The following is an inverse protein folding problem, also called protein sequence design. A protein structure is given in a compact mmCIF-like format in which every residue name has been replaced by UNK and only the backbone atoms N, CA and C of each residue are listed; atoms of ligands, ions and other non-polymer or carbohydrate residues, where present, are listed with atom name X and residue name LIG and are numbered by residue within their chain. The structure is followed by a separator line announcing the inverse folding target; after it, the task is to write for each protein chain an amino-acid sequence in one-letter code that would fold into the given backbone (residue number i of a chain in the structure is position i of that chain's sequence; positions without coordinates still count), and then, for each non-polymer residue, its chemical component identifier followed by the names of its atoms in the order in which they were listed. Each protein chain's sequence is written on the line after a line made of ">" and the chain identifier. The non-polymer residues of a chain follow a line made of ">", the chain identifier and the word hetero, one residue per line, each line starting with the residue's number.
data_IF_756810566415
#
_entry.id   IF_756810566415
#
_cell.length_a   1.000
_cell.length_b   1.000
_cell.length_c   1.000
_cell.angle_alpha   90.00
_cell.angle_beta   90.00
_cell.angle_gamma   90.00
#
_symmetry.space_group_name_H-M   'P 1'
#
loop_
_entity.id
_entity.type
_entity.pdbx_description
1 polymer ?
#
# COMPACT_ATOMS: atom_id res chain seq x y z
N UNK A 1 13.81 -22.91 43.46
CA UNK A 1 12.90 -23.60 42.21
C UNK A 1 12.30 -22.28 41.31
N UNK A 2 11.88 -21.65 42.33
CA UNK A 2 10.78 -19.91 41.37
C UNK A 2 11.59 -19.93 40.28
N UNK A 3 12.79 -19.51 40.46
CA UNK A 3 13.93 -18.83 39.32
C UNK A 3 14.26 -19.49 37.76
N UNK A 4 14.21 -20.81 37.94
CA UNK A 4 14.34 -22.15 37.06
C UNK A 4 13.04 -21.73 36.20
N UNK A 5 11.53 -21.24 36.80
CA UNK A 5 10.15 -21.86 36.00
C UNK A 5 10.30 -20.69 35.52
N UNK A 6 10.79 -19.34 36.35
CA UNK A 6 10.84 -18.28 35.61
C UNK A 6 11.74 -18.07 34.25
N UNK A 7 12.70 -18.73 34.12
CA UNK A 7 13.91 -18.51 33.44
C UNK A 7 13.00 -19.78 31.85
N UNK A 8 12.61 -20.84 32.39
CA UNK A 8 12.49 -21.40 31.67
C UNK A 8 10.37 -21.03 31.20
N UNK A 9 10.13 -20.50 31.62
CA UNK A 9 8.77 -19.68 30.85
C UNK A 9 8.92 -18.29 29.95
N UNK A 10 10.24 -17.84 30.34
CA UNK A 10 10.97 -17.14 29.32
C UNK A 10 11.67 -17.18 28.45
N UNK A 11 12.00 -18.33 27.99
CA UNK A 11 12.52 -19.15 27.18
C UNK A 11 11.60 -19.62 25.98
N UNK A 12 10.48 -20.15 26.76
CA UNK A 12 9.03 -20.89 26.09
C UNK A 12 8.22 -19.52 25.55
N UNK A 13 8.80 -18.10 25.88
CA UNK A 13 7.91 -16.83 25.42
C UNK A 13 9.20 -16.51 24.16
N UNK A 14 10.19 -17.33 24.17
CA UNK A 14 11.20 -16.24 23.04
C UNK A 14 11.17 -17.29 21.64
N UNK A 15 10.41 -18.66 21.75
CA UNK A 15 10.00 -19.99 21.01
C UNK A 15 9.15 -19.57 20.05
N UNK A 16 9.32 -19.77 18.54
CA UNK A 16 8.10 -19.11 17.67
C UNK A 16 7.06 -19.93 17.57
N UNK A 17 6.95 -21.29 18.28
CA UNK A 17 5.32 -21.94 18.72
C UNK A 17 4.83 -21.14 20.07
N UNK A 18 5.31 -20.42 20.69
CA UNK A 18 5.02 -19.28 22.18
C UNK A 18 4.03 -18.23 21.98
N UNK A 19 4.80 -17.72 20.59
CA UNK A 19 4.54 -16.40 19.94
C UNK A 19 3.23 -16.44 19.17
N UNK A 20 3.18 -18.10 18.60
CA UNK A 20 1.76 -18.48 18.14
C UNK A 20 0.54 -18.77 19.51
N UNK A 21 1.09 -19.52 20.44
CA UNK A 21 0.01 -19.45 21.72
C UNK A 21 -0.27 -18.31 22.29
N UNK A 22 0.19 -17.43 22.41
CA UNK A 22 0.24 -16.04 22.75
C UNK A 22 -1.10 -15.09 22.39
N UNK A 23 -0.87 -15.61 21.35
CA UNK A 23 -2.20 -14.95 20.29
C UNK A 23 -2.94 -15.52 20.42
N UNK A 24 -3.54 -16.67 21.65
CA UNK A 24 -5.02 -17.09 22.06
C UNK A 24 -5.82 -16.28 22.84
N UNK A 25 -5.20 -15.62 23.56
CA UNK A 25 -5.90 -14.62 24.43
C UNK A 25 -5.97 -13.24 23.48
N UNK A 26 -5.56 -12.89 22.82
CA UNK A 26 -6.15 -12.29 22.00
C UNK A 26 -7.23 -12.50 20.77
N UNK A 27 -6.89 -13.40 20.47
CA UNK A 27 -7.87 -14.33 19.23
C UNK A 27 -9.44 -14.36 20.09
N UNK A 28 -9.21 -14.85 21.81
CA UNK A 28 -10.04 -14.60 22.41
C UNK A 28 -11.20 -13.57 22.72
N UNK A 29 -10.55 -12.64 22.79
CA UNK A 29 -10.67 -11.13 23.19
C UNK A 29 -11.22 -10.75 21.69
N UNK A 30 -11.10 -10.87 20.73
CA UNK A 30 -11.42 -10.79 19.17
C UNK A 30 -12.78 -11.45 19.05
N UNK A 31 -12.98 -12.53 19.33
CA UNK A 31 -14.13 -13.52 19.14
C UNK A 31 -15.38 -12.93 20.34
N UNK A 32 -14.64 -12.93 21.47
CA UNK A 32 -15.75 -11.81 22.56
C UNK A 32 -16.56 -10.44 22.23
N UNK A 33 -15.55 -9.77 21.53
CA UNK A 33 -15.56 -8.51 21.34
C UNK A 33 -16.56 -8.66 20.16
N UNK A 34 -16.78 -9.67 18.80
CA UNK A 34 -17.56 -9.94 17.83
C UNK A 34 -19.25 -10.22 18.49
N UNK A 35 -19.10 -11.36 19.08
CA UNK A 35 -20.19 -11.67 19.75
C UNK A 35 -21.32 -10.23 20.30
N UNK A 36 -20.12 -9.52 21.57
CA UNK A 36 -20.89 -8.33 22.34
C UNK A 36 -21.33 -7.12 21.05
N UNK A 37 -20.69 -7.15 19.88
CA UNK A 37 -20.80 -6.31 18.46
C UNK A 37 -22.27 -6.56 17.56
N UNK A 38 -22.75 -7.72 17.77
CA UNK A 38 -23.64 -8.32 17.22
C UNK A 38 -23.08 -8.03 15.64
N UNK A 39 -22.12 -9.35 15.39
CA UNK A 39 -21.43 -9.28 13.88
C UNK A 39 -20.52 -7.81 13.65
N UNK A 40 -20.19 -7.32 14.01
CA UNK A 40 -19.87 -5.98 13.59
C UNK A 40 -18.31 -6.36 14.02
N UNK A 41 -17.54 -6.06 13.51
CA UNK A 41 -15.99 -6.04 13.51
C UNK A 41 -15.51 -4.75 13.77
N UNK A 42 -15.52 -4.04 14.85
CA UNK A 42 -15.16 -2.38 15.35
C UNK A 42 -13.63 -2.40 15.60
N UNK A 43 -12.97 -1.60 14.76
CA UNK A 43 -11.02 -1.70 14.93
C UNK A 43 -10.96 -0.36 14.64
N UNK A 44 -10.29 0.17 16.14
CA UNK A 44 -9.26 1.35 15.57
C UNK A 44 -8.16 1.16 15.26
N UNK A 45 -7.13 1.42 14.38
CA UNK A 45 -6.30 1.33 13.88
C UNK A 45 -5.29 2.79 14.29
N UNK A 46 -3.98 2.06 15.52
CA UNK A 46 -3.10 3.04 16.05
C UNK A 46 -1.23 2.75 15.14
N UNK A 47 -1.09 3.37 14.26
CA UNK A 47 0.09 2.70 13.36
C UNK A 47 0.94 3.56 13.07
N UNK A 48 1.94 3.69 13.46
CA UNK A 48 3.60 4.75 12.83
C UNK A 48 3.78 4.17 11.35
N UNK A 49 3.48 2.68 10.74
CA UNK A 49 3.98 2.74 9.35
C UNK A 49 4.00 3.16 8.25
N UNK A 50 4.11 3.07 7.07
CA UNK A 50 3.71 3.90 6.07
C UNK A 50 2.29 3.79 5.38
N UNK A 51 2.28 4.69 5.14
CA UNK A 51 0.29 4.62 4.51
C UNK A 51 -0.16 3.66 4.08
N UNK A 52 0.25 2.85 3.02
CA UNK A 52 0.10 1.74 2.36
C UNK A 52 0.15 0.77 3.04
N UNK A 53 1.40 0.42 3.60
CA UNK A 53 1.75 -0.35 5.01
C UNK A 53 0.08 -1.03 5.68
N UNK A 54 -0.53 0.23 6.28
CA UNK A 54 -1.53 0.34 6.87
C UNK A 54 -2.74 0.00 6.02
N UNK A 55 -2.75 0.38 5.02
CA UNK A 55 -3.72 -0.06 4.00
C UNK A 55 -3.53 -1.62 3.43
N UNK A 56 -2.39 -2.18 3.43
CA UNK A 56 -2.33 -3.60 3.64
C UNK A 56 -3.29 -4.46 4.91
N UNK A 57 -3.05 -3.91 6.09
CA UNK A 57 -3.58 -4.08 7.16
C UNK A 57 -5.38 -4.26 7.22
N UNK A 58 -5.56 -2.88 6.50
CA UNK A 58 -6.93 -3.17 5.99
C UNK A 58 -7.78 -3.86 5.29
N UNK A 59 -6.68 -4.29 4.05
CA UNK A 59 -6.98 -5.74 3.68
C UNK A 59 -7.36 -6.94 3.77
N UNK A 60 -6.50 -7.34 4.82
CA UNK A 60 -6.03 -8.07 5.69
C UNK A 60 -7.37 -8.13 6.79
N UNK A 61 -7.98 -6.98 7.31
CA UNK A 61 -9.08 -7.05 8.11
C UNK A 61 -10.33 -7.48 7.01
N UNK A 62 -10.51 -6.97 6.20
CA UNK A 62 -11.57 -7.12 5.31
C UNK A 62 -12.07 -8.22 4.98
N UNK A 63 -11.00 -9.10 4.88
CA UNK A 63 -10.46 -10.68 4.12
C UNK A 63 -10.85 -11.70 5.74
N UNK A 64 -10.95 -11.03 6.26
CA UNK A 64 -10.82 -11.42 8.05
C UNK A 64 -12.57 -11.62 8.34
N UNK A 65 -13.09 -10.30 7.95
CA UNK A 65 -14.62 -9.82 7.97
C UNK A 65 -15.52 -10.71 6.58
N UNK A 66 -14.79 -10.90 5.83
CA UNK A 66 -15.65 -11.64 4.64
C UNK A 66 -15.86 -13.16 4.98
N UNK A 67 -14.31 -13.55 5.16
CA UNK A 67 -14.68 -15.03 5.94
C UNK A 67 -15.51 -15.30 7.15
N UNK A 68 -15.43 -14.33 8.34
CA UNK A 68 -16.54 -14.80 9.06
C UNK A 68 -17.90 -13.68 9.38
N UNK A 69 -18.00 -13.62 7.77
CA UNK A 69 -19.16 -12.96 7.55
C UNK A 69 -19.51 -11.82 8.83
N UNK A 70 -18.55 -11.10 8.75
CA UNK A 70 -18.46 -9.65 9.57
C UNK A 70 -18.69 -8.25 8.94
N UNK A 71 -19.48 -7.34 9.54
CA UNK A 71 -19.51 -5.98 9.20
C UNK A 71 -17.87 -5.08 9.54
N UNK A 72 -17.27 -4.84 8.58
CA UNK A 72 -15.87 -4.13 9.20
C UNK A 72 -16.86 -2.87 9.18
N UNK A 73 -15.59 -1.83 10.81
CA UNK A 73 -16.29 -0.54 10.78
C UNK A 73 -14.71 -0.53 11.67
N UNK A 74 -13.99 0.45 10.30
CA UNK A 74 -12.34 0.93 11.07
C UNK A 74 -12.31 1.99 10.59
N UNK A 75 -11.42 2.87 11.82
CA UNK A 75 -11.55 4.04 12.58
C UNK A 75 -9.66 4.09 12.26
N UNK A 76 -8.97 5.37 12.19
CA UNK A 76 -7.14 5.06 12.88
C UNK A 76 -7.26 6.88 12.87
N UNK A 77 -7.05 6.89 13.93
CA UNK A 77 -6.56 7.55 14.78
C UNK A 77 -5.02 7.38 15.53
N UNK A 78 -4.74 9.38 15.73
CA UNK A 78 -3.41 9.21 15.98
C UNK A 78 -2.24 9.08 15.28
N UNK A 79 -1.22 8.79 15.18
CA UNK A 79 -0.08 8.18 14.99
C UNK A 79 1.01 8.95 13.89
N UNK A 80 1.07 8.66 12.81
CA UNK A 80 2.01 9.39 11.59
C UNK A 80 1.24 10.20 10.56
N UNK A 81 -0.62 9.92 10.28
CA UNK A 81 -1.08 10.35 9.52
C UNK A 81 -2.31 11.24 10.49
N UNK A 82 -2.31 11.03 11.61
CA UNK A 82 -3.37 11.73 12.47
C UNK A 82 -3.40 13.46 12.76
N UNK A 83 -4.08 13.48 13.57
CA UNK A 83 -3.85 14.97 14.42
C UNK A 83 -2.64 15.04 15.75
N UNK A 84 -2.17 16.17 15.79
CA UNK A 84 -1.66 15.87 17.25
C UNK A 84 -1.90 15.32 18.33
N UNK A 85 -3.14 15.71 18.69
CA UNK A 85 -4.02 15.30 19.55
C UNK A 85 -4.62 14.07 19.49
N UNK A 86 -5.04 13.10 18.18
CA UNK A 86 -4.96 12.01 18.03
C UNK A 86 -6.76 11.79 18.13
N UNK A 87 -7.31 13.16 17.59
CA UNK A 87 -8.97 12.65 18.09
C UNK A 87 -9.83 12.63 16.81
N UNK A 88 -8.95 12.66 15.63
CA UNK A 88 -9.30 13.14 14.34
C UNK A 88 -9.13 11.68 13.76
N UNK A 89 -10.13 11.08 13.05
CA UNK A 89 -10.11 10.01 11.83
C UNK A 89 -9.71 9.83 10.90
N UNK A 90 -8.68 9.89 10.77
CA UNK A 90 -7.64 10.44 9.38
C UNK A 90 -7.60 9.51 8.08
N UNK A 91 -8.45 7.95 8.51
CA UNK A 91 -9.24 7.40 7.87
C UNK A 91 -10.36 7.86 7.02
N UNK A 92 -11.18 8.30 7.57
CA UNK A 92 -12.22 8.98 6.71
C UNK A 92 -12.46 10.17 6.19
N UNK A 93 -10.83 10.56 6.54
CA UNK A 93 -10.62 11.71 5.75
C UNK A 93 -10.37 11.80 4.30
N UNK A 94 -9.70 10.38 4.25
CA UNK A 94 -8.97 9.77 2.67
C UNK A 94 -10.20 9.17 1.84
N UNK A 95 -11.08 8.48 2.75
CA UNK A 95 -11.87 6.98 2.42
C UNK A 95 -13.53 7.51 2.58
N UNK A 96 -14.34 7.43 1.49
CA UNK A 96 -15.42 7.16 1.98
C UNK A 96 -15.92 6.00 1.87
N UNK A 97 -17.14 5.12 2.96
CA UNK A 97 -17.61 4.15 3.07
C UNK A 97 -18.82 3.71 1.88
N UNK A 98 -18.42 2.84 0.80
CA UNK A 98 -19.37 2.84 -0.14
C UNK A 98 -20.69 1.58 0.60
N UNK A 99 -20.64 0.88 1.57
CA UNK A 99 -21.63 0.45 2.18
C UNK A 99 -21.63 1.14 3.84
N UNK A 100 -22.75 1.51 3.99
CA UNK A 100 -22.90 2.05 5.13
C UNK A 100 -22.81 0.99 6.26
N UNK A 101 -21.80 1.26 7.12
CA UNK A 101 -22.23 -0.26 8.16
C UNK A 101 -23.17 0.72 9.08
N UNK A 102 -24.26 -0.53 10.25
CA UNK A 102 -25.39 -0.20 10.63
C UNK A 102 -24.86 0.58 11.79
N UNK A 103 -25.61 1.59 11.66
CA UNK A 103 -25.52 2.65 12.52
C UNK A 103 -24.61 2.52 13.94
N UNK A 104 -23.32 3.24 14.61
CA UNK A 104 -22.79 2.71 15.75
C UNK A 104 -23.79 3.31 17.30
N UNK A 105 -24.15 1.66 17.58
CA UNK A 105 -24.88 1.88 19.11
C UNK A 105 -23.64 1.87 20.10
N UNK A 106 -24.20 2.90 21.13
CA UNK A 106 -23.08 3.66 22.26
C UNK A 106 -22.78 2.39 22.92
N UNK A 107 -23.28 1.20 22.60
CA UNK A 107 -22.62 -0.11 23.48
C UNK A 107 -21.73 -0.70 22.87
N UNK A 108 -21.45 -0.27 21.39
CA UNK A 108 -20.38 -1.47 20.71
C UNK A 108 -19.00 -1.08 20.98
N UNK A 109 -18.20 -1.96 21.76
CA UNK A 109 -16.46 -2.18 22.22
C UNK A 109 -15.41 -2.02 20.66
N UNK A 110 -15.45 -0.76 20.87
CA UNK A 110 -14.02 -1.10 19.87
C UNK A 110 -12.88 -1.17 20.24
N UNK A 111 -12.22 -2.20 19.38
CA UNK A 111 -10.80 -2.55 19.86
C UNK A 111 -9.51 -1.76 19.06
N UNK A 112 -8.87 -1.35 19.99
CA UNK A 112 -7.91 -0.51 19.54
C UNK A 112 -6.70 -1.37 19.24
N UNK A 113 -5.70 -1.34 18.01
CA UNK A 113 -5.32 -2.19 17.72
C UNK A 113 -4.13 -1.34 16.91
N UNK A 114 -2.53 -2.17 16.57
CA UNK A 114 -1.62 -1.72 16.18
C UNK A 114 -1.27 -2.90 14.93
N UNK A 115 -0.51 -2.26 14.06
CA UNK A 115 -0.12 -3.28 13.13
C UNK A 115 0.68 -4.41 13.50
N UNK A 116 1.18 -3.91 14.70
CA UNK A 116 2.25 -5.15 14.64
C UNK A 116 1.00 -6.08 16.22
N UNK A 117 0.10 -5.92 16.35
CA UNK A 117 -1.21 -6.36 17.02
C UNK A 117 -2.10 -7.53 16.24
N UNK A 118 -2.45 -7.10 15.07
CA UNK A 118 -2.40 -8.14 14.10
C UNK A 118 -1.83 -8.82 13.02
N UNK A 119 -0.52 -8.37 13.48
CA UNK A 119 0.25 -9.54 12.85
C UNK A 119 0.60 -10.59 14.06
N UNK A 120 0.12 -10.48 15.17
CA UNK A 120 0.28 -11.18 16.78
C UNK A 120 -1.04 -11.93 15.77
N UNK A 121 -2.44 -11.78 15.82
CA UNK A 121 -3.35 -12.16 15.37
C UNK A 121 -2.77 -12.94 14.09
N UNK A 122 -2.02 -13.28 13.51
CA UNK A 122 -1.82 -13.70 12.31
C UNK A 122 -2.59 -13.55 11.24
N UNK A 123 -3.61 -12.62 11.28
CA UNK A 123 -3.91 -12.05 9.86
C UNK A 123 -2.47 -11.79 8.60
N UNK A 124 -1.67 -11.39 8.95
CA UNK A 124 -0.86 -11.35 7.29
C UNK A 124 0.02 -12.20 6.77
N UNK A 125 0.45 -13.41 7.97
CA UNK A 125 0.47 -14.62 7.73
C UNK A 125 -0.50 -15.65 6.80
N UNK A 126 -1.92 -15.74 7.78
CA UNK A 126 -2.93 -15.79 6.75
C UNK A 126 -3.55 -15.69 5.17
N UNK A 127 -3.32 -14.15 5.30
CA UNK A 127 -3.89 -13.90 4.30
C UNK A 127 -3.03 -13.28 3.11
N UNK A 128 -1.96 -13.01 3.26
CA UNK A 128 -0.97 -12.40 2.39
C UNK A 128 -0.35 -13.27 1.19
N UNK A 129 -0.40 -14.66 1.46
CA UNK A 129 -0.11 -15.62 0.40
C UNK A 129 -1.55 -16.02 -0.53
N UNK A 130 -2.57 -15.86 -0.04
CA UNK A 130 -3.69 -15.95 -0.28
C UNK A 130 -4.51 -14.75 -1.40
N UNK A 131 -4.27 -14.06 -1.05
CA UNK A 131 -4.80 -12.46 -1.82
C UNK A 131 -3.78 -12.58 -3.59
N UNK A 132 -5.01 -12.14 -4.16
CA UNK A 132 -5.00 -12.02 -5.49
C UNK A 132 -4.95 -10.39 -5.54
N UNK A 133 -4.54 -10.00 -7.10
CA UNK A 133 -4.28 -8.31 -7.26
C UNK A 133 -6.10 -7.99 -7.42
N UNK A 134 -6.36 -8.94 -8.23
CA UNK A 134 -8.00 -8.28 -8.77
C UNK A 134 -8.97 -8.83 -7.56
N UNK A 135 -8.65 -9.67 -6.48
CA UNK A 135 -9.62 -9.71 -5.34
C UNK A 135 -9.55 -9.06 -4.19
N UNK A 136 -8.19 -8.61 -4.29
CA UNK A 136 -7.95 -7.42 -3.27
C UNK A 136 -8.85 -5.88 -3.73
N UNK A 137 -8.60 -5.57 -5.19
CA UNK A 137 -9.34 -4.20 -5.87
C UNK A 137 -10.48 -4.60 -5.34
N UNK A 138 -11.25 -5.75 -5.68
CA UNK A 138 -12.87 -5.92 -5.72
C UNK A 138 -13.09 -5.68 -4.11
N UNK A 139 -12.01 -6.08 -3.61
CA UNK A 139 -12.39 -6.33 -1.84
C UNK A 139 -13.05 -5.01 -1.47
N UNK A 140 -11.57 -4.33 -1.81
CA UNK A 140 -10.99 -2.81 -1.00
C UNK A 140 -12.30 -1.92 -1.64
N UNK A 141 -12.40 -2.08 -2.50
CA UNK A 141 -13.34 -1.02 -3.84
C UNK A 141 -15.27 -1.63 -3.42
N UNK A 142 -15.50 -2.48 -3.26
CA UNK A 142 -16.66 -3.05 -2.73
C UNK A 142 -16.94 -2.41 -1.10
N UNK A 143 -15.91 -2.17 -0.35
CA UNK A 143 -15.74 -1.11 1.53
C UNK A 143 -15.64 -0.01 0.86
N UNK A 144 -14.45 0.57 -0.02
CA UNK A 144 -14.14 2.08 0.20
C UNK A 144 -13.86 2.81 -0.78
N UNK A 145 -13.56 4.06 -1.07
CA UNK A 145 -13.74 4.62 -2.43
C UNK A 145 -12.77 5.95 -1.68
N UNK A 146 -12.19 6.53 -2.35
CA UNK A 146 -11.32 7.99 -2.03
C UNK A 146 -12.59 8.65 -1.78
N UNK A 147 -12.64 9.62 -1.20
CA UNK A 147 -13.15 10.59 -0.47
C UNK A 147 -13.56 11.62 -1.43
N UNK A 148 -14.54 11.86 -1.39
CA UNK A 148 -14.93 13.26 -2.75
C UNK A 148 -13.62 14.19 -3.08
N UNK A 149 -13.50 15.04 -2.24
CA UNK A 149 -12.08 16.00 -2.37
C UNK A 149 -11.08 15.55 -2.78
N UNK A 150 -10.50 14.13 -2.73
CA UNK A 150 -9.24 13.60 -3.53
C UNK A 150 -9.66 13.23 -4.39
N UNK A 151 -10.87 13.22 -4.81
CA UNK A 151 -11.10 12.20 -6.24
C UNK A 151 -10.63 13.58 -7.29
N UNK A 152 -11.92 14.87 -6.71
CA UNK A 152 -11.71 16.03 -7.42
C UNK A 152 -10.06 16.36 -7.47
N UNK A 153 -9.76 16.32 -6.39
CA UNK A 153 -8.12 16.52 -6.54
C UNK A 153 -7.37 16.02 -7.95
N UNK A 154 -7.47 14.67 -7.48
CA UNK A 154 -6.92 13.77 -8.92
C UNK A 154 -7.46 14.03 -10.33
N UNK A 155 -8.82 14.20 -10.04
CA UNK A 155 -8.82 14.64 -11.42
C UNK A 155 -8.56 16.07 -11.84
N UNK A 156 -8.25 17.35 -11.30
CA UNK A 156 -7.67 18.43 -11.47
C UNK A 156 -6.30 18.26 -11.83
N UNK A 157 -5.80 17.63 -11.43
CA UNK A 157 -4.30 17.24 -11.30
C UNK A 157 -4.16 16.25 -13.08
N UNK A 158 -5.07 15.36 -13.14
CA UNK A 158 -4.76 14.60 -14.14
C UNK A 158 -5.00 15.63 -15.70
N UNK A 159 -6.51 16.28 -15.15
CA UNK A 159 -6.47 17.06 -16.66
C UNK A 159 -5.64 18.21 -16.41
N UNK A 160 -4.87 18.87 -15.66
CA UNK A 160 -3.51 19.95 -15.67
C UNK A 160 -2.20 19.40 -16.17
N UNK A 161 -1.95 18.19 -15.79
CA UNK A 161 -0.84 17.33 -16.18
C UNK A 161 -1.57 16.28 -17.61
N UNK A 162 -2.35 16.79 -18.02
CA UNK A 162 -2.92 15.70 -19.76
C UNK A 162 -2.55 14.62 -18.90
N UNK A 163 -2.86 13.72 -17.66
CA UNK A 163 -2.79 12.54 -17.60
C UNK A 163 -3.42 11.23 -17.82
N UNK A 164 -3.86 10.50 -18.37
CA UNK A 164 -5.17 9.37 -18.88
C UNK A 164 -4.07 8.32 -19.48
N UNK A 165 -5.16 7.16 -20.38
CA UNK A 165 -4.76 5.85 -20.62
C UNK A 165 -3.53 6.21 -21.54
N UNK A 166 -3.07 7.22 -22.36
CA UNK A 166 -1.84 7.43 -23.05
C UNK A 166 -0.81 7.60 -22.55
N UNK A 167 -0.81 8.03 -20.97
CA UNK A 167 0.22 8.33 -20.35
C UNK A 167 0.96 7.45 -19.56
N UNK A 168 2.66 7.15 -19.86
CA UNK A 168 3.19 6.15 -19.39
C UNK A 168 3.26 6.36 -17.63
N UNK A 169 2.84 6.14 -16.79
CA UNK A 169 3.40 6.11 -15.56
C UNK A 169 4.60 5.81 -14.91
N UNK A 170 5.15 6.72 -13.95
CA UNK A 170 6.71 6.40 -13.55
C UNK A 170 6.99 6.63 -12.44
N UNK A 171 7.35 5.21 -11.68
CA UNK A 171 7.54 5.71 -9.94
C UNK A 171 8.70 5.02 -9.51
N UNK A 172 9.81 6.17 -9.17
CA UNK A 172 11.11 5.83 -8.70
C UNK A 172 10.98 5.95 -7.09
N UNK A 173 11.41 5.19 -6.23
CA UNK A 173 11.46 5.03 -4.33
C UNK A 173 13.05 4.60 -4.37
N UNK A 174 13.77 5.26 -3.82
CA UNK A 174 15.24 5.09 -3.89
C UNK A 174 16.21 5.02 -2.54
N UNK A 175 15.09 6.16 -1.47
CA UNK A 175 15.76 6.32 -0.14
C UNK A 175 15.89 5.51 0.60
N UNK A 176 14.75 4.95 1.01
CA UNK A 176 15.19 3.95 1.94
C UNK A 176 15.26 2.24 1.68
N UNK A 177 14.51 2.15 0.01
CA UNK A 177 13.96 0.93 -0.21
C UNK A 177 15.67 -0.25 -0.94
N UNK A 178 16.56 0.20 -0.43
CA UNK A 178 17.75 -0.48 -0.26
C UNK A 178 18.29 -2.00 0.19
N UNK A 179 17.42 -1.93 1.47
CA UNK A 179 17.20 -3.30 2.14
C UNK A 179 15.71 -3.92 1.57
N UNK A 180 15.02 -3.39 0.94
CA UNK A 180 13.67 -4.60 0.17
C UNK A 180 13.74 -4.40 -0.88
N UNK A 181 14.55 -3.83 -1.80
CA UNK A 181 14.58 -4.59 -2.67
C UNK A 181 15.74 -4.22 -3.85
N UNK A 182 15.96 -5.09 -4.99
CA UNK A 182 16.97 -5.12 -5.81
C UNK A 182 17.37 -3.40 -6.12
N UNK A 183 18.62 -2.73 -5.69
CA UNK A 183 19.09 -1.34 -6.74
C UNK A 183 19.34 -1.74 -7.98
N UNK A 184 18.15 -0.27 -8.38
CA UNK A 184 18.70 -0.13 -10.30
C UNK A 184 18.96 0.93 -10.23
N UNK A 185 20.25 1.36 -11.00
CA UNK A 185 20.64 3.10 -10.98
C UNK A 185 19.46 3.75 -11.85
N UNK A 186 19.70 4.81 -11.50
CA UNK A 186 18.65 5.67 -12.47
C UNK A 186 19.00 5.52 -13.98
N UNK A 187 19.94 5.65 -14.63
CA UNK A 187 20.11 5.20 -16.33
C UNK A 187 19.77 3.89 -16.82
N UNK A 188 20.30 3.06 -16.08
CA UNK A 188 19.23 1.80 -16.09
C UNK A 188 17.98 1.65 -15.96
N UNK A 189 17.11 2.60 -15.17
CA UNK A 189 15.60 2.45 -14.81
C UNK A 189 15.26 3.50 -15.85
N UNK A 190 15.59 4.58 -16.43
CA UNK A 190 15.40 5.46 -17.71
C UNK A 190 15.43 4.67 -18.97
N UNK A 191 16.49 3.62 -18.92
CA UNK A 191 16.89 3.04 -20.54
C UNK A 191 15.60 2.12 -20.29
N UNK A 192 14.97 1.43 -19.26
CA UNK A 192 13.92 0.51 -19.05
C UNK A 192 12.64 1.37 -19.76
N UNK A 193 12.60 2.06 -19.47
CA UNK A 193 11.44 3.24 -19.44
C UNK A 193 11.83 3.55 -21.14
N UNK A 194 12.78 4.22 -21.51
CA UNK A 194 12.72 4.21 -23.37
C UNK A 194 12.35 2.52 -23.92
N UNK A 195 12.44 1.49 -23.41
CA UNK A 195 12.57 -0.20 -23.78
C UNK A 195 10.76 0.14 -24.08
N UNK A 196 10.01 0.28 -22.64
CA UNK A 196 8.65 0.29 -22.50
C UNK A 196 7.89 1.04 -23.54
N UNK A 197 8.77 2.30 -23.77
CA UNK A 197 7.87 3.24 -24.62
C UNK A 197 8.31 2.69 -25.89
N UNK A 198 9.21 2.01 -26.79
CA UNK A 198 9.26 1.61 -28.14
C UNK A 198 8.36 0.47 -28.28
N UNK A 199 7.68 -0.21 -27.22
CA UNK A 199 7.29 -1.21 -27.19
C UNK A 199 5.97 -1.11 -27.09
N UNK A 200 5.54 0.56 -26.53
CA UNK A 200 4.05 0.88 -26.77
C UNK A 200 3.70 2.12 -27.06
N UNK A 201 3.90 2.66 -28.60
CA UNK A 201 4.23 3.63 -29.52
C UNK A 201 2.96 4.91 -28.99
N UNK A 202 1.86 4.07 -28.81
CA UNK A 202 0.42 4.71 -28.48
C UNK A 202 0.87 5.83 -27.05
N UNK A 203 1.52 5.38 -26.11
CA UNK A 203 1.63 6.30 -25.24
C UNK A 203 2.28 7.78 -25.75
N UNK A 204 1.73 9.07 -25.01
CA UNK A 204 1.81 9.98 -25.71
C UNK A 204 2.51 10.90 -24.95
N UNK A 205 2.81 11.12 -23.24
CA UNK A 205 3.43 11.68 -22.25
C UNK A 205 4.25 10.40 -21.63
N UNK A 206 4.99 11.10 -20.12
CA UNK A 206 5.45 10.47 -19.37
C UNK A 206 5.02 11.21 -17.87
N UNK A 207 4.28 10.67 -16.95
CA UNK A 207 3.69 11.26 -15.47
C UNK A 207 5.04 10.47 -14.39
N UNK A 208 5.68 11.14 -13.99
CA UNK A 208 6.93 10.99 -13.10
C UNK A 208 6.77 11.18 -11.74
N UNK A 209 6.71 10.11 -10.71
CA UNK A 209 6.35 10.59 -9.61
C UNK A 209 7.57 9.73 -8.97
N UNK A 210 8.05 10.19 -7.08
CA UNK A 210 9.56 10.30 -7.01
C UNK A 210 9.65 10.94 -5.32
N UNK A 211 9.84 10.00 -4.30
CA UNK A 211 10.40 10.68 -3.22
C UNK A 211 11.52 11.83 -3.16
N UNK A 212 12.51 11.79 -4.34
CA UNK A 212 13.90 11.96 -4.37
C UNK A 212 13.77 12.98 -5.47
N UNK A 213 13.85 14.30 -5.35
CA UNK A 213 13.36 15.46 -6.06
C UNK A 213 14.94 15.34 -7.38
N UNK A 214 15.98 14.89 -6.51
CA UNK A 214 17.15 15.02 -7.95
C UNK A 214 16.77 13.71 -8.74
N UNK A 215 16.54 12.52 -8.43
CA UNK A 215 15.68 12.16 -9.54
C UNK A 215 14.89 12.26 -10.29
N UNK A 216 13.91 13.22 -9.36
CA UNK A 216 13.19 14.01 -10.80
C UNK A 216 13.41 14.20 -11.87
N UNK A 217 14.41 15.00 -11.33
CA UNK A 217 15.59 16.64 -11.89
C UNK A 217 16.29 15.61 -13.68
N UNK A 218 16.92 14.76 -12.67
CA UNK A 218 17.20 13.93 -13.74
C UNK A 218 16.75 13.15 -14.66
N UNK A 219 15.41 12.57 -13.98
CA UNK A 219 14.61 11.78 -15.09
C UNK A 219 13.68 12.97 -16.12
N UNK A 220 13.38 14.21 -15.88
CA UNK A 220 12.88 15.10 -16.56
C UNK A 220 14.23 15.62 -17.54
N UNK A 221 15.42 15.95 -17.43
CA UNK A 221 16.77 16.08 -18.20
C UNK A 221 16.96 14.51 -19.19
N UNK A 222 16.12 13.12 -19.30
CA UNK A 222 16.73 12.42 -20.29
C UNK A 222 16.01 12.64 -21.30
N UNK A 223 16.76 12.12 -22.63
CA UNK A 223 15.99 12.54 -23.71
C UNK A 223 14.93 11.36 -24.00
N UNK A 224 13.87 11.05 -23.30
CA UNK A 224 12.76 9.99 -24.19
C UNK A 224 12.28 10.29 -25.58
N UNK A 225 12.02 11.36 -25.91
CA UNK A 225 11.19 11.87 -27.18
C UNK A 225 9.85 12.36 -26.82
N UNK A 226 9.18 11.96 -25.67
CA UNK A 226 8.53 12.06 -24.83
C UNK A 226 8.23 12.77 -23.71
N UNK A 227 7.01 14.64 -23.64
CA UNK A 227 6.74 15.06 -22.40
C UNK A 227 6.56 14.23 -21.49
N UNK A 228 7.49 14.98 -20.59
CA UNK A 228 7.56 14.18 -18.91
C UNK A 228 7.30 15.36 -18.52
N UNK A 229 6.34 14.74 -17.48
CA UNK A 229 5.53 15.91 -16.46
C UNK A 229 5.50 15.13 -15.37
N UNK A 230 5.57 16.45 -13.80
CA UNK A 230 5.87 15.82 -12.89
C UNK A 230 4.88 16.67 -12.00
N UNK A 231 4.26 15.66 -11.28
CA UNK A 231 3.23 16.71 -9.91
C UNK A 231 4.36 17.77 -9.44
N UNK A 232 3.99 18.60 -9.11
CA UNK A 232 4.37 19.62 -8.09
C UNK A 232 4.66 19.13 -6.38
N UNK A 233 5.60 18.09 -6.59
CA UNK A 233 5.63 17.57 -4.59
C UNK A 233 5.58 18.77 -4.06
N UNK A 234 4.48 18.90 -3.09
CA UNK A 234 4.70 19.57 -1.78
C UNK A 234 5.64 18.77 -0.86
N UNK A 235 5.70 17.79 -0.87
CA UNK A 235 6.93 17.19 0.35
C UNK A 235 7.67 16.27 -0.23
N UNK A 236 8.69 16.40 -0.14
CA UNK A 236 10.22 15.66 -0.75
C UNK A 236 10.44 14.80 0.87
N UNK A 237 11.38 13.77 0.55
CA UNK A 237 12.08 13.34 1.65
C UNK A 237 13.61 14.43 1.40
N UNK A 238 13.57 14.12 3.28
CA UNK A 238 15.13 15.29 3.51
C UNK A 238 16.08 14.21 3.61
N UNK A 239 16.90 14.49 2.31
CA UNK A 239 18.50 13.33 2.51
C UNK A 239 17.53 12.19 2.22
N UNK A 240 18.16 11.11 3.30
CA UNK A 240 17.55 9.68 3.48
C UNK A 240 16.69 9.65 4.54
N UNK A 241 16.33 10.39 4.81
CA UNK A 241 14.64 10.39 5.86
C UNK A 241 13.62 10.04 4.98
N UNK A 242 12.89 9.22 5.19
CA UNK A 242 11.78 8.86 4.28
C UNK A 242 10.70 10.07 4.95
N UNK A 243 9.45 10.44 4.02
CA UNK A 243 8.47 11.81 4.14
C UNK A 243 7.91 11.59 5.16
N UNK A 244 6.87 10.57 5.26
CA UNK A 244 6.38 9.78 6.97
C UNK A 244 7.45 10.14 8.18
N UNK A 245 8.41 10.26 7.92
CA UNK A 245 9.50 10.44 9.20
C UNK A 245 10.15 12.34 8.99
N UNK A 246 9.92 13.06 8.32
CA UNK A 246 10.36 14.33 7.96
C UNK A 246 10.05 15.59 8.80
N UNK A 247 9.01 15.21 9.76
CA UNK A 247 8.47 16.54 10.37
C UNK A 247 6.81 16.67 9.53
N UNK A 248 6.62 16.52 8.65
CA UNK A 248 5.03 16.91 7.83
C UNK A 248 4.26 16.80 8.48
N UNK A 249 2.91 17.63 7.80
CA UNK A 249 1.68 17.79 8.41
C UNK A 249 1.12 16.18 8.52
N UNK A 250 0.91 15.29 9.39
CA UNK A 250 0.12 14.12 9.26
C UNK A 250 -1.09 14.07 7.58
N UNK A 251 -1.64 14.77 8.04
CA UNK A 251 -2.76 14.87 6.90
C UNK A 251 -2.22 15.15 5.49
N UNK A 252 -1.20 16.07 5.77
CA UNK A 252 -0.61 16.80 4.19
C UNK A 252 0.33 15.18 3.58
N UNK A 253 0.77 13.78 4.69
CA UNK A 253 1.33 13.23 4.26
C UNK A 253 0.71 12.05 3.57
N UNK A 254 -0.36 11.97 4.29
CA UNK A 254 -1.15 11.05 3.87
C UNK A 254 -1.95 11.11 2.73
N UNK A 255 -2.56 12.41 2.45
CA UNK A 255 -3.20 12.90 1.52
C UNK A 255 -2.19 13.00 0.40
N UNK A 256 -1.02 13.25 0.37
CA UNK A 256 0.19 13.32 -1.26
C UNK A 256 0.60 11.78 -1.53
N UNK A 257 0.40 11.03 -0.63
CA UNK A 257 0.78 9.75 -0.78
C UNK A 257 -0.62 9.00 -1.38
N UNK A 258 -1.99 9.38 -1.20
CA UNK A 258 -2.78 8.92 -1.62
C UNK A 258 -3.32 9.31 -2.86
N UNK A 259 -2.49 10.54 -3.18
CA UNK A 259 -3.57 11.03 -4.56
C UNK A 259 -1.84 10.88 -5.66
N UNK A 260 -0.82 10.36 -5.03
CA UNK A 260 0.68 10.14 -5.52
C UNK A 260 -0.59 8.67 -6.50
N UNK A 261 -0.91 7.73 -5.78
CA UNK A 261 -1.29 6.35 -5.72
C UNK A 261 -1.91 6.31 -7.08
N UNK A 262 -3.17 7.24 -6.44
CA UNK A 262 -4.16 7.88 -7.81
C UNK A 262 -4.07 7.85 -9.11
N UNK A 263 -2.82 9.08 -8.92
CA UNK A 263 -2.51 10.00 -10.34
C UNK A 263 -1.68 8.61 -11.11
N UNK A 264 -1.04 7.29 -10.14
CA UNK A 264 -0.16 6.73 -10.83
C UNK A 264 -1.48 5.73 -11.55
N UNK A 265 -2.70 5.42 -10.83
CA UNK A 265 -4.03 4.28 -11.64
C UNK A 265 -4.60 5.06 -12.54
N UNK A 266 -4.25 6.06 -13.04
CA UNK A 266 -4.85 6.72 -14.35
C UNK A 266 -4.04 7.05 -15.19
N UNK A 267 -3.20 6.40 -14.88
CA UNK A 267 -2.01 6.05 -15.93
C UNK A 267 -2.59 4.90 -17.10
N UNK A 268 -2.17 4.57 -18.49
CA UNK A 268 -1.96 3.52 -19.42
C UNK A 268 -1.16 2.53 -19.13
N UNK A 269 0.08 2.49 -18.30
CA UNK A 269 0.75 1.37 -18.43
C UNK A 269 1.63 2.28 -17.25
N UNK A 270 2.45 1.45 -15.86
CA UNK A 270 2.82 2.00 -15.14
C UNK A 270 4.29 0.86 -14.68
N UNK A 271 5.74 2.10 -14.98
CA UNK A 271 6.71 1.54 -14.78
C UNK A 271 7.38 1.61 -12.99
N UNK A 272 7.61 0.92 -12.25
CA UNK A 272 7.97 1.30 -11.23
C UNK A 272 9.33 0.07 -10.32
N UNK A 273 9.89 1.09 -9.27
CA UNK A 273 10.05 0.40 -8.58
C UNK A 273 9.81 -0.54 -7.15
N UNK A 274 10.15 -1.42 -7.13
CA UNK A 274 9.06 -1.85 -5.67
C UNK A 274 8.62 -0.88 -4.58
N UNK A 275 7.51 -0.87 -4.65
CA UNK A 275 7.03 0.20 -3.55
C UNK A 275 5.41 -0.19 -3.58
N UNK A 276 4.94 -0.37 -1.71
CA UNK A 276 3.56 -0.41 -1.37
C UNK A 276 3.00 1.20 -2.10
N UNK A 277 2.96 1.79 -2.26
CA UNK A 277 2.58 3.42 -2.60
C UNK A 277 2.12 2.97 -4.33
N UNK A 278 2.95 3.16 -4.87
CA UNK A 278 2.91 2.03 -6.95
C UNK A 278 2.38 1.01 -6.80
N UNK A 279 2.30 0.05 -5.95
CA UNK A 279 1.71 -1.45 -5.87
C UNK A 279 0.58 -0.93 -5.66
N UNK A 280 -0.27 -0.06 -4.71
CA UNK A 280 -1.60 0.16 -4.63
C UNK A 280 -2.22 0.79 -6.03
N UNK A 281 -1.88 1.70 -6.54
CA UNK A 281 -2.14 2.04 -8.24
C UNK A 281 -2.78 0.95 -8.70
N UNK A 282 -2.49 -0.39 -8.98
CA UNK A 282 -2.93 -1.46 -9.22
C UNK A 282 -4.12 -2.16 -8.20
N UNK A 283 -4.22 -1.18 -7.31
CA UNK A 283 -5.65 -2.31 -5.73
C UNK A 283 -6.54 -0.90 -6.96
N UNK A 284 -6.17 0.27 -7.08
CA UNK A 284 -6.88 0.99 -7.38
C UNK A 284 -7.58 0.82 -8.99
N UNK A 285 -6.41 0.28 -9.83
CA UNK A 285 -6.94 0.31 -10.74
C UNK A 285 -6.50 -1.01 -11.43
N UNK A 286 -7.30 -2.02 -11.16
CA UNK A 286 -6.97 -3.57 -11.31
C UNK A 286 -6.74 -4.36 -13.08
N UNK A 287 -6.69 -3.15 -13.85
CA UNK A 287 -6.99 -3.48 -15.26
C UNK A 287 -5.47 -2.43 -15.98
N UNK A 288 -4.83 -1.89 -14.71
CA UNK A 288 -3.37 -1.10 -15.03
C UNK A 288 -2.31 -1.83 -15.31
N UNK A 289 -1.77 -2.13 -16.14
CA UNK A 289 -0.45 -2.87 -16.52
C UNK A 289 1.21 -1.96 -15.98
N UNK A 290 1.39 -3.05 -15.28
CA UNK A 290 2.51 -3.21 -14.56
C UNK A 290 3.99 -3.80 -14.85
N UNK A 291 4.89 -2.71 -14.71
CA UNK A 291 5.97 -3.45 -14.99
C UNK A 291 7.02 -3.05 -13.76
N UNK A 292 7.52 -3.72 -13.26
CA UNK A 292 8.64 -3.66 -12.27
C UNK A 292 10.26 -3.50 -12.74
N UNK A 293 10.81 -2.88 -12.41
CA UNK A 293 12.19 -2.55 -12.75
C UNK A 293 13.33 -3.36 -11.88
N UNK A 294 12.76 -3.92 -11.07
CA UNK A 294 13.86 -5.15 -9.92
C UNK A 294 12.77 -6.13 -9.22
N UNK A 295 13.26 -6.81 -9.25
CA UNK A 295 12.35 -8.03 -8.14
C UNK A 295 12.36 -7.76 -6.75
N UNK A 296 11.43 -7.26 -6.08
CA UNK A 296 11.52 -7.43 -4.30
C UNK A 296 12.75 -8.13 -3.97
N UNK A 297 12.92 -8.22 -2.80
CA UNK A 297 13.81 -9.09 -2.10
C UNK A 297 13.42 -10.41 -1.81
N UNK A 298 13.86 -11.48 -1.26
CA UNK A 298 12.89 -12.57 -1.53
C UNK A 298 12.54 -12.94 0.23
N UNK A 299 12.72 -12.18 1.05
CA UNK A 299 12.87 -11.75 2.67
C UNK A 299 12.04 -10.82 2.49
N UNK A 300 11.84 -9.77 1.78
CA UNK A 300 11.23 -8.16 1.69
C UNK A 300 9.89 -8.37 0.67
N UNK A 301 9.30 -10.00 0.44
CA UNK A 301 8.27 -10.08 -0.70
C UNK A 301 6.94 -10.07 -0.97
N UNK A 302 6.65 -8.85 -0.65
CA UNK A 302 4.86 -8.59 0.04
C UNK A 302 4.19 -8.42 -1.07
N UNK A 303 2.81 -8.78 -0.83
CA UNK A 303 1.60 -8.29 -1.53
C UNK A 303 1.83 -7.19 -1.50
N UNK A 304 1.42 -5.91 -2.22
CA UNK A 304 0.97 -6.29 -3.91
C UNK A 304 2.31 -6.51 -4.93
N UNK A 305 3.35 -6.26 -4.45
CA UNK A 305 4.71 -6.16 -5.23
C UNK A 305 4.78 -7.60 -5.81
N UNK A 306 4.92 -8.89 -5.28
CA UNK A 306 5.50 -10.42 -4.82
C UNK A 306 4.37 -10.10 -5.96
N UNK A 307 2.83 -10.34 -6.01
CA UNK A 307 1.84 -11.23 -7.24
C UNK A 307 2.63 -10.44 -8.71
N UNK A 308 2.71 -8.82 -8.71
CA UNK A 308 3.24 -8.36 -9.74
C UNK A 308 4.39 -8.67 -10.36
N UNK A 309 5.46 -9.32 -9.49
CA UNK A 309 6.68 -9.60 -10.13
C UNK A 309 6.15 -11.35 -10.42
N UNK A 310 5.65 -12.26 -9.74
CA UNK A 310 5.17 -13.31 -9.86
C UNK A 310 4.39 -13.22 -11.69
N UNK A 311 3.16 -12.32 -11.97
CA UNK A 311 2.61 -12.29 -12.75
C UNK A 311 3.58 -11.65 -14.71
N UNK A 312 4.99 -11.15 -13.62
CA UNK A 312 5.80 -10.42 -14.62
C UNK A 312 6.85 -11.52 -15.41
N UNK A 313 7.31 -12.40 -14.39
CA UNK A 313 8.06 -13.91 -14.69
C UNK A 313 7.10 -14.44 -15.38
N UNK A 314 6.12 -14.86 -15.57
CA UNK A 314 4.92 -15.81 -15.96
C UNK A 314 4.80 -15.01 -17.50
N UNK A 315 4.70 -13.67 -17.41
CA UNK A 315 4.70 -13.63 -19.03
C UNK A 315 6.04 -13.74 -19.37
N UNK A 316 6.98 -13.06 -18.73
CA UNK A 316 8.35 -13.54 -19.78
C UNK A 316 8.77 -15.07 -20.45
N UNK A 317 8.37 -16.13 -19.59
CA UNK A 317 8.50 -17.38 -19.95
C UNK A 317 7.40 -17.60 -20.76
N UNK A 318 5.74 -17.34 -20.57
CA UNK A 318 5.19 -17.50 -22.21
C UNK A 318 5.60 -16.81 -23.23
N UNK A 319 6.79 -15.55 -23.48
CA UNK A 319 6.85 -15.33 -24.66
C UNK A 319 8.22 -15.75 -25.00
N UNK A 320 8.78 -16.43 -24.54
CA UNK A 320 10.29 -17.15 -24.40
C UNK A 320 9.72 -18.65 -24.91
N UNK A 321 8.33 -19.09 -25.08
CA UNK A 321 8.03 -20.23 -25.00
C UNK A 321 6.92 -19.98 -26.30
N UNK A 322 7.26 -18.50 -26.83
CA UNK A 322 6.06 -19.00 -28.29
C UNK A 322 7.01 -18.58 -29.61
N UNK A 323 6.60 -19.52 -30.41
CA UNK A 323 7.36 -19.90 -31.44
C UNK A 323 7.23 -18.28 -32.01
N UNK A 324 8.72 -17.67 -32.19
CA UNK A 324 8.50 -16.72 -33.39
C UNK A 324 8.06 -16.93 -34.61
N UNK A 325 6.89 -16.33 -35.13
CA UNK A 325 6.00 -16.73 -36.35
C UNK A 325 6.72 -15.97 -37.75
#
# INVERSE_FOLDING_TARGET
>A
MLRKVIDRARLIRRSEGFKHSLATPSRVSLHATQRLNKGVFAIEIQENSGFFSVMQMILFILMYCEEKGLTPRISARGGIYGDPLGEMDWFSVYFETVRTPPEATSTQKVRTSTVRDLVQLGLRQRYETRLQLKSASDLFLSHYRPAAHIADEVSSICKRLEISKSTLGVHFRGTDKKLEAIPVSWENFCRLVESVLAENPNLSNIFVSSDEQAFIDFFIAWPFGKPVRAAPAKLLARGSVPIHFSGYPGLEIGREALVSSLLLSNCGLLVKTPSYLSAWSKIFDPSLPVKLASPPRPDAFWFPDSRLWDEQELQSKAAELSPVS
#
